data_IF_493961054052
#
_entry.id   IF_493961054052
#
_cell.length_a   1.000
_cell.length_b   1.000
_cell.length_c   1.000
_cell.angle_alpha   90.00
_cell.angle_beta   90.00
_cell.angle_gamma   90.00
#
_symmetry.space_group_name_H-M   'P 1'
#
loop_
_entity.id
_entity.type
_entity.pdbx_description
1 polymer ?
#
# COMPACT_ATOMS: atom_id res chain seq x y z
N UNK A 1 -36.12 8.60 -25.24
CA UNK A 1 -37.27 7.95 -25.28
C UNK A 1 -36.57 6.29 -26.26
N UNK A 2 -36.52 5.86 -24.90
CA UNK A 2 -35.94 4.38 -24.73
C UNK A 2 -37.39 3.33 -25.76
N UNK A 3 -36.87 2.52 -26.51
CA UNK A 3 -38.32 2.05 -27.11
C UNK A 3 -38.64 0.88 -26.59
N UNK A 4 -40.26 1.13 -25.68
CA UNK A 4 -40.51 0.19 -25.35
C UNK A 4 -41.65 -0.42 -26.41
N UNK A 5 -41.48 -2.22 -26.79
CA UNK A 5 -42.34 -2.89 -27.63
C UNK A 5 -42.82 -3.73 -26.94
N UNK A 6 -44.28 -3.79 -27.02
CA UNK A 6 -44.81 -4.94 -26.05
C UNK A 6 -45.54 -5.61 -27.46
N UNK A 7 -45.06 -6.96 -27.47
CA UNK A 7 -45.74 -7.70 -28.32
C UNK A 7 -46.97 -8.40 -27.70
N UNK A 8 -48.00 -8.76 -28.19
CA UNK A 8 -49.55 -9.47 -27.68
C UNK A 8 -49.51 -10.57 -28.10
N UNK A 9 -49.77 -12.00 -28.12
CA UNK A 9 -49.88 -13.11 -28.74
C UNK A 9 -51.63 -13.21 -28.51
N UNK A 10 -52.11 -13.20 -29.17
CA UNK A 10 -53.76 -13.74 -29.24
C UNK A 10 -54.02 -15.27 -29.90
N UNK A 11 -54.66 -16.36 -29.18
CA UNK A 11 -54.59 -17.04 -29.48
C UNK A 11 -55.91 -17.91 -30.08
N UNK A 12 -56.29 -18.11 -31.36
CA UNK A 12 -57.92 -19.08 -31.36
C UNK A 12 -58.38 -20.40 -31.48
N UNK A 13 -58.87 -21.01 -31.30
CA UNK A 13 -59.02 -22.21 -31.74
C UNK A 13 -59.48 -22.39 -32.59
N UNK A 14 -59.20 -23.15 -33.48
CA UNK A 14 -60.21 -23.78 -34.74
C UNK A 14 -60.23 -24.68 -34.60
N UNK A 15 -61.79 -25.10 -35.03
CA UNK A 15 -62.27 -27.00 -35.71
C UNK A 15 -61.54 -27.59 -37.14
N UNK A 16 -61.71 -28.83 -37.82
CA UNK A 16 -61.93 -28.84 -38.15
C UNK A 16 -62.63 -28.79 -39.56
N UNK A 17 -63.60 -28.00 -39.54
CA UNK A 17 -64.44 -27.48 -40.27
C UNK A 17 -64.27 -25.64 -40.51
N UNK A 18 -63.49 -25.23 -40.00
CA UNK A 18 -62.49 -24.18 -39.94
C UNK A 18 -63.47 -23.12 -39.19
N UNK A 19 -64.30 -22.96 -38.39
CA UNK A 19 -64.81 -22.62 -37.28
C UNK A 19 -64.18 -22.05 -36.35
N UNK A 20 -63.63 -20.80 -36.28
CA UNK A 20 -62.94 -20.13 -34.91
C UNK A 20 -63.62 -19.93 -33.86
N UNK A 21 -63.05 -20.02 -32.53
CA UNK A 21 -63.25 -19.70 -31.38
C UNK A 21 -64.00 -18.15 -31.18
N UNK A 22 -65.53 -18.14 -29.95
CA UNK A 22 -65.65 -16.28 -30.15
C UNK A 22 -64.27 -15.87 -29.26
N UNK A 23 -64.20 -16.51 -28.35
CA UNK A 23 -63.08 -16.81 -27.45
C UNK A 23 -61.67 -16.64 -27.61
N UNK A 24 -60.71 -15.93 -26.91
CA UNK A 24 -58.98 -16.09 -27.36
C UNK A 24 -58.59 -16.04 -25.85
N UNK A 25 -57.45 -16.43 -26.02
CA UNK A 25 -56.37 -16.37 -24.93
C UNK A 25 -55.34 -15.21 -25.38
N UNK A 26 -54.98 -14.57 -24.40
CA UNK A 26 -54.17 -13.20 -24.40
C UNK A 26 -52.89 -13.56 -23.62
N UNK A 27 -51.71 -13.18 -24.23
CA UNK A 27 -50.70 -12.79 -23.39
C UNK A 27 -49.87 -11.96 -23.67
N UNK A 28 -48.77 -11.40 -23.49
CA UNK A 28 -48.10 -10.17 -23.66
C UNK A 28 -46.72 -10.46 -23.06
N UNK A 29 -45.46 -10.48 -23.91
CA UNK A 29 -44.20 -9.85 -23.43
C UNK A 29 -43.64 -8.52 -23.85
N UNK A 30 -42.99 -8.06 -23.28
CA UNK A 30 -42.52 -6.28 -23.12
C UNK A 30 -40.99 -6.96 -23.26
N UNK A 31 -40.76 -6.14 -24.71
CA UNK A 31 -39.16 -5.98 -25.00
C UNK A 31 -38.71 -4.81 -24.28
N UNK A 32 -37.44 -4.55 -23.54
CA UNK A 32 -36.67 -3.42 -23.50
C UNK A 32 -35.43 -3.55 -24.25
N UNK A 33 -34.86 -2.69 -25.02
CA UNK A 33 -33.59 -2.44 -25.51
C UNK A 33 -32.13 -2.79 -24.30
N UNK A 34 -31.27 -3.23 -24.99
CA UNK A 34 -29.88 -3.55 -23.62
C UNK A 34 -29.89 -1.91 -23.39
N UNK A 35 -29.97 -2.19 -21.88
CA UNK A 35 -29.64 -0.30 -21.26
C UNK A 35 -30.77 -0.04 -20.64
N UNK A 36 -31.98 -0.68 -21.36
CA UNK A 36 -33.20 -0.41 -20.15
C UNK A 36 -33.22 -0.62 -18.72
N UNK A 37 -33.65 0.67 -18.05
CA UNK A 37 -33.60 0.51 -16.29
C UNK A 37 -34.04 -0.74 -15.87
N UNK A 38 -35.28 -1.37 -16.65
CA UNK A 38 -35.62 -2.74 -16.05
C UNK A 38 -34.91 -4.07 -16.75
N UNK A 39 -33.75 -3.92 -17.22
CA UNK A 39 -32.67 -5.05 -17.66
C UNK A 39 -31.15 -4.64 -17.13
N UNK A 40 -30.79 -3.36 -16.36
CA UNK A 40 -30.14 -3.53 -16.03
C UNK A 40 -30.11 -3.76 -14.45
N UNK A 41 -29.18 -4.74 -14.35
CA UNK A 41 -28.89 -5.32 -13.00
C UNK A 41 -26.77 -5.74 -12.72
N UNK A 42 -26.86 -4.23 -13.48
CA UNK A 42 -25.36 -4.23 -12.81
C UNK A 42 -24.80 -2.95 -12.19
N UNK A 43 -24.21 -3.20 -10.90
CA UNK A 43 -24.56 -1.95 -10.11
C UNK A 43 -23.38 -0.84 -10.85
N UNK A 44 -23.33 0.31 -10.59
CA UNK A 44 -22.68 1.37 -10.94
C UNK A 44 -20.87 1.01 -10.41
N UNK A 45 -19.95 1.65 -11.22
CA UNK A 45 -18.78 1.74 -10.47
C UNK A 45 -18.91 3.74 -9.66
N UNK A 46 -17.96 3.87 -8.96
CA UNK A 46 -17.69 5.09 -8.01
C UNK A 46 -15.69 5.03 -7.86
N UNK A 47 -15.73 6.26 -8.39
CA UNK A 47 -14.41 6.76 -8.22
C UNK A 47 -14.76 8.59 -7.33
N UNK A 48 -13.68 8.81 -6.99
CA UNK A 48 -13.44 10.22 -6.34
C UNK A 48 -11.88 11.19 -6.55
N UNK A 49 -12.40 12.30 -6.43
CA UNK A 49 -10.84 13.60 -6.07
C UNK A 49 -10.97 13.73 -4.59
N UNK A 50 -10.28 13.64 -4.33
CA UNK A 50 -9.79 14.83 -3.04
C UNK A 50 -8.73 15.88 -3.23
N UNK A 51 -9.38 16.91 -2.59
CA UNK A 51 -8.14 17.92 -2.74
C UNK A 51 -8.17 18.98 -1.66
N UNK A 52 -7.31 19.18 -1.47
CA UNK A 52 -7.03 19.94 0.08
C UNK A 52 -7.38 21.53 -0.24
N UNK A 53 -8.18 22.07 0.46
CA UNK A 53 -8.53 23.28 0.47
C UNK A 53 -7.67 24.59 0.52
N UNK A 54 -7.96 25.69 -0.11
CA UNK A 54 -6.93 26.34 -0.22
C UNK A 54 -6.50 27.05 0.79
N UNK A 55 -7.29 27.34 1.82
CA UNK A 55 -7.72 28.11 3.04
C UNK A 55 -7.28 26.84 4.22
N UNK A 56 -6.92 25.40 3.71
CA UNK A 56 -5.73 24.94 4.71
C UNK A 56 -6.85 24.13 5.73
N UNK A 57 -8.26 24.54 5.45
CA UNK A 57 -9.31 23.97 6.64
C UNK A 57 -9.89 22.67 6.59
N UNK A 58 -9.12 22.21 5.62
CA UNK A 58 -10.01 20.59 5.46
C UNK A 58 -9.75 20.19 3.58
N UNK A 59 -10.59 19.11 2.92
CA UNK A 59 -10.83 19.28 2.12
C UNK A 59 -11.92 19.22 1.19
N UNK A 60 -11.97 19.18 0.39
CA UNK A 60 -13.17 18.98 -1.39
C UNK A 60 -12.92 17.45 -1.90
N UNK A 61 -13.94 16.85 -1.46
CA UNK A 61 -14.05 15.99 -1.97
C UNK A 61 -15.56 15.75 -3.47
N UNK A 62 -15.28 15.41 -4.16
CA UNK A 62 -15.70 14.87 -5.66
C UNK A 62 -15.55 13.88 -5.76
N UNK A 63 -17.42 13.13 -5.98
CA UNK A 63 -17.55 12.02 -6.25
C UNK A 63 -18.24 11.70 -8.02
N UNK A 64 -17.62 10.77 -8.26
CA UNK A 64 -18.06 10.46 -9.74
C UNK A 64 -18.79 9.31 -9.86
N UNK A 65 -19.47 8.71 -10.81
CA UNK A 65 -20.40 7.31 -11.34
C UNK A 65 -19.85 7.52 -12.59
N UNK A 66 -19.83 5.64 -12.93
CA UNK A 66 -19.59 5.42 -13.99
C UNK A 66 -20.72 3.93 -14.43
N UNK A 67 -21.45 4.32 -15.27
CA UNK A 67 -22.55 3.10 -15.49
C UNK A 67 -22.74 2.59 -17.20
N UNK A 68 -22.37 1.69 -17.03
CA UNK A 68 -22.34 1.06 -18.23
C UNK A 68 -24.03 0.43 -18.95
N UNK A 69 -24.77 0.72 -18.37
CA UNK A 69 -26.10 0.19 -18.66
C UNK A 69 -27.36 1.41 -17.83
N UNK A 70 -28.08 1.79 -17.60
CA UNK A 70 -29.01 2.83 -17.55
C UNK A 70 -28.59 3.88 -16.70
N UNK A 71 -26.88 4.03 -16.96
CA UNK A 71 -26.39 5.34 -16.37
C UNK A 71 -27.04 5.56 -14.69
N UNK A 72 -25.96 6.56 -14.06
CA UNK A 72 -25.71 6.77 -13.00
C UNK A 72 -27.25 8.23 -12.26
N UNK A 73 -27.56 8.30 -11.28
CA UNK A 73 -28.18 9.28 -10.56
C UNK A 73 -27.10 9.99 -9.96
N UNK A 74 -28.05 11.64 -10.31
CA UNK A 74 -26.81 12.48 -9.85
C UNK A 74 -26.62 12.74 -8.75
N UNK A 75 -26.88 11.98 -7.58
CA UNK A 75 -26.48 12.31 -6.31
C UNK A 75 -26.22 11.22 -6.11
N UNK A 76 -25.33 11.48 -4.37
CA UNK A 76 -24.22 9.81 -4.23
C UNK A 76 -24.72 10.60 -2.10
N UNK A 77 -25.40 9.19 -1.54
CA UNK A 77 -25.70 9.31 -0.58
C UNK A 77 -24.33 9.13 0.75
N UNK A 78 -24.25 9.86 1.86
CA UNK A 78 -23.30 10.06 2.49
C UNK A 78 -23.49 9.67 3.55
N UNK A 79 -22.51 9.43 4.36
CA UNK A 79 -22.47 9.26 5.92
C UNK A 79 -21.25 9.19 6.19
N UNK A 80 -20.93 10.28 7.16
CA UNK A 80 -19.78 10.69 7.81
C UNK A 80 -19.37 9.80 9.41
N UNK A 81 -18.19 9.40 9.32
CA UNK A 81 -18.33 8.89 10.67
C UNK A 81 -16.37 9.52 11.41
N UNK A 82 -15.81 9.34 12.13
CA UNK A 82 -15.05 9.66 12.46
C UNK A 82 -13.48 8.49 11.89
N UNK A 83 -12.34 9.32 11.74
CA UNK A 83 -11.77 8.39 10.85
C UNK A 83 -11.01 6.92 12.07
N UNK A 84 -11.07 5.66 10.90
CA UNK A 84 -10.83 4.57 11.13
C UNK A 84 -11.55 4.16 11.16
N UNK A 85 -13.35 4.69 11.88
CA UNK A 85 -14.25 3.81 11.83
C UNK A 85 -15.14 3.36 11.01
N UNK A 86 -15.67 2.04 11.60
CA UNK A 86 -16.09 1.44 10.27
C UNK A 86 -17.58 2.17 9.79
N UNK A 87 -17.55 2.42 8.26
CA UNK A 87 -18.86 2.68 7.68
C UNK A 87 -20.41 1.81 8.04
N UNK A 88 -21.41 2.56 8.15
CA UNK A 88 -22.52 2.17 8.39
C UNK A 88 -23.18 0.98 7.62
N UNK A 89 -22.79 -0.44 7.97
CA UNK A 89 -23.91 -1.34 6.95
C UNK A 89 -25.52 -0.72 6.34
N UNK A 90 -26.28 0.03 7.43
CA UNK A 90 -27.59 0.32 6.73
C UNK A 90 -27.72 1.59 6.17
N UNK A 91 -28.05 1.27 5.04
CA UNK A 91 -28.30 2.17 3.77
C UNK A 91 -29.22 3.14 4.43
N UNK A 92 -30.15 3.82 5.29
CA UNK A 92 -31.07 4.15 5.61
C UNK A 92 -29.96 5.36 7.19
N UNK A 93 -28.86 4.75 6.90
CA UNK A 93 -27.94 6.06 8.27
C UNK A 93 -27.47 7.10 7.18
N UNK A 94 -27.45 6.58 5.72
CA UNK A 94 -27.18 7.85 4.92
C UNK A 94 -27.63 9.03 4.10
N UNK A 95 -27.92 9.47 5.02
CA UNK A 95 -28.60 10.98 5.20
C UNK A 95 -28.00 12.25 4.51
N UNK A 96 -27.42 12.72 4.26
CA UNK A 96 -26.68 13.31 3.12
C UNK A 96 -26.70 13.01 2.11
N UNK A 97 -27.15 14.01 1.12
CA UNK A 97 -27.04 14.12 0.03
C UNK A 97 -26.50 15.15 -0.94
N UNK A 98 -25.64 14.67 -1.71
CA UNK A 98 -24.54 15.63 -2.55
C UNK A 98 -24.51 15.03 -4.07
N UNK A 99 -24.53 16.16 -4.69
CA UNK A 99 -24.45 15.99 -6.26
C UNK A 99 -23.07 15.51 -6.82
N UNK A 100 -23.41 14.69 -7.87
CA UNK A 100 -21.98 14.36 -8.08
C UNK A 100 -21.35 14.94 -9.34
N UNK A 101 -19.84 15.11 -8.92
CA UNK A 101 -19.11 15.71 -10.15
C UNK A 101 -19.17 17.11 -9.35
N UNK A 102 -19.76 17.02 -8.10
CA UNK A 102 -19.61 18.90 -7.69
C UNK A 102 -18.70 18.61 -6.23
N UNK A 103 -17.74 19.64 -5.89
CA UNK A 103 -17.10 19.40 -4.98
C UNK A 103 -17.75 19.80 -3.62
N UNK A 104 -17.61 19.05 -2.66
CA UNK A 104 -18.23 19.51 -1.37
C UNK A 104 -17.26 19.26 -0.38
N UNK A 105 -17.15 20.69 1.02
CA UNK A 105 -16.31 20.26 1.88
C UNK A 105 -16.49 19.67 2.98
N UNK A 106 -15.53 18.75 3.44
CA UNK A 106 -15.34 17.71 4.39
C UNK A 106 -14.14 18.20 5.50
N UNK A 107 -14.31 17.77 7.06
CA UNK A 107 -13.85 17.95 7.87
C UNK A 107 -12.60 16.74 8.06
N UNK A 108 -10.91 17.05 8.42
CA UNK A 108 -9.90 16.99 8.65
C UNK A 108 -10.14 15.42 9.14
N UNK A 109 -11.43 16.09 10.57
CA UNK A 109 -11.40 14.36 11.29
C UNK A 109 -11.99 13.23 10.69
N UNK A 110 -12.29 13.16 9.99
CA UNK A 110 -14.22 12.25 9.13
C UNK A 110 -13.22 11.16 8.04
N UNK A 111 -14.60 10.19 8.58
CA UNK A 111 -14.55 9.07 7.11
C UNK A 111 -15.66 9.31 6.37
N UNK A 112 -15.91 9.47 5.31
CA UNK A 112 -16.70 9.39 4.31
C UNK A 112 -17.19 8.63 3.78
N UNK A 113 -18.07 7.77 4.13
CA UNK A 113 -18.35 6.60 3.37
C UNK A 113 -20.27 6.88 2.48
N UNK A 114 -20.26 6.61 1.09
CA UNK A 114 -20.89 6.79 0.31
C UNK A 114 -21.90 5.49 -0.50
N UNK A 115 -22.67 5.75 -1.41
CA UNK A 115 -23.40 5.18 -1.92
C UNK A 115 -23.63 6.00 -2.90
N UNK A 116 -23.78 5.22 -3.96
CA UNK A 116 -24.10 5.81 -5.39
C UNK A 116 -24.87 4.70 -6.17
N UNK A 117 -26.26 5.48 -6.31
CA UNK A 117 -27.34 4.74 -7.22
C UNK A 117 -27.48 4.83 -8.66
N UNK A 118 -27.61 3.73 -9.56
CA UNK A 118 -27.83 4.38 -10.94
C UNK A 118 -29.60 4.31 -11.14
N UNK A 119 -29.64 4.66 -12.21
CA UNK A 119 -30.89 4.87 -12.95
C UNK A 119 -31.97 3.22 -12.19
N UNK A 120 -31.89 2.52 -12.44
CA UNK A 120 -32.41 0.89 -12.29
C UNK A 120 -32.10 0.63 -11.05
N UNK A 121 -31.23 1.36 -9.93
CA UNK A 121 -31.83 1.36 -8.60
C UNK A 121 -30.42 -0.16 -7.80
N UNK A 122 -29.49 -0.60 -8.77
CA UNK A 122 -28.52 -0.85 -8.65
C UNK A 122 -27.83 0.25 -7.73
N UNK A 123 -26.68 -0.34 -6.67
CA UNK A 123 -26.02 0.52 -6.18
C UNK A 123 -24.40 0.19 -5.83
N UNK A 124 -23.47 1.11 -6.16
CA UNK A 124 -21.96 0.84 -5.23
C UNK A 124 -22.20 1.45 -3.80
N UNK A 125 -20.76 1.00 -3.44
CA UNK A 125 -20.16 1.15 -2.38
C UNK A 125 -18.79 1.98 -2.35
N UNK A 126 -18.37 3.32 -1.62
CA UNK A 126 -17.26 3.56 -1.35
C UNK A 126 -16.97 3.96 -0.51
N UNK A 127 -15.52 4.36 0.11
CA UNK A 127 -15.44 5.32 1.37
C UNK A 127 -14.30 5.43 1.11
N UNK A 128 -13.35 6.64 1.99
CA UNK A 128 -12.66 7.45 1.93
C UNK A 128 -12.30 8.14 3.39
N UNK A 129 -10.85 8.01 3.95
CA UNK A 129 -10.62 8.18 5.62
C UNK A 129 -9.98 10.08 5.13
N UNK A 130 -10.54 10.56 5.21
CA UNK A 130 -10.23 11.65 4.87
C UNK A 130 -8.82 12.20 5.63
N UNK A 131 -9.03 11.72 7.57
CA UNK A 131 -7.70 11.32 8.48
C UNK A 131 -7.48 10.07 8.39
N UNK A 132 -6.24 9.67 7.99
CA UNK A 132 -5.96 8.83 8.23
C UNK A 132 -4.58 8.53 8.57
N UNK A 133 -3.68 8.83 7.81
CA UNK A 133 -2.54 8.88 8.53
C UNK A 133 -1.36 9.71 7.15
N UNK A 134 -0.76 11.04 7.05
CA UNK A 134 -0.10 10.95 5.99
C UNK A 134 1.12 9.83 5.79
N UNK A 135 0.69 8.89 4.89
CA UNK A 135 2.07 8.16 4.81
C UNK A 135 3.56 8.80 4.43
N UNK A 136 4.26 8.32 5.08
CA UNK A 136 5.41 8.98 4.80
C UNK A 136 6.70 7.62 4.38
N UNK A 137 6.86 7.82 3.31
CA UNK A 137 8.02 6.57 2.58
C UNK A 137 9.68 7.58 2.44
N UNK A 138 10.19 6.67 2.90
CA UNK A 138 11.56 6.87 2.38
C UNK A 138 11.87 6.48 1.16
N UNK A 139 11.89 7.07 -0.15
CA UNK A 139 12.66 6.75 -1.67
C UNK A 139 13.80 6.33 -1.39
N UNK A 140 14.91 7.44 -1.03
CA UNK A 140 16.04 7.23 -1.33
C UNK A 140 17.21 8.35 -0.07
N UNK A 141 17.88 7.42 0.68
CA UNK A 141 18.12 6.44 0.72
C UNK A 141 17.02 5.64 1.11
N UNK A 142 16.79 4.30 0.64
CA UNK A 142 15.03 3.68 0.73
C UNK A 142 15.45 3.39 2.55
N UNK A 143 16.33 3.09 3.07
CA UNK A 143 16.67 2.84 4.68
C UNK A 143 17.35 3.96 5.21
N UNK A 144 17.13 4.76 4.80
CA UNK A 144 18.04 6.44 5.34
C UNK A 144 19.43 6.25 5.58
N UNK A 145 20.24 5.13 4.68
CA UNK A 145 21.47 5.22 5.19
C UNK A 145 22.00 5.06 3.88
N UNK A 146 23.15 5.96 3.44
CA UNK A 146 23.95 6.02 1.89
C UNK A 146 25.08 5.81 2.05
N UNK A 147 25.28 4.77 0.86
CA UNK A 147 26.96 4.95 0.32
C UNK A 147 27.64 6.20 0.17
N UNK A 148 27.39 7.12 0.14
CA UNK A 148 27.75 8.41 -0.15
C UNK A 148 27.73 9.20 1.07
N UNK A 149 29.31 9.99 1.23
CA UNK A 149 28.62 10.80 2.64
C UNK A 149 27.94 11.91 2.44
N UNK A 150 27.38 12.36 1.19
CA UNK A 150 26.29 13.60 0.93
C UNK A 150 25.55 12.89 -0.66
N UNK A 151 24.52 12.80 0.12
CA UNK A 151 23.13 12.28 -0.67
C UNK A 151 21.95 13.10 -0.33
N UNK A 152 21.13 12.81 -1.32
CA UNK A 152 19.66 13.39 -1.33
C UNK A 152 18.96 12.17 -0.53
N UNK A 153 17.95 13.12 0.56
CA UNK A 153 16.66 12.47 1.40
C UNK A 153 15.31 12.43 0.94
N UNK A 154 14.99 11.49 -0.12
CA UNK A 154 13.56 11.58 -1.26
C UNK A 154 12.92 11.08 0.01
N UNK A 155 11.45 11.46 0.25
CA UNK A 155 10.40 10.94 1.23
C UNK A 155 9.28 11.86 -0.39
N UNK A 156 8.45 10.31 0.11
CA UNK A 156 6.83 10.54 -0.47
C UNK A 156 5.84 10.60 0.51
N UNK A 157 4.37 11.02 0.00
CA UNK A 157 3.42 11.23 0.99
C UNK A 157 2.44 10.94 0.05
N UNK A 158 1.63 9.99 0.57
CA UNK A 158 0.01 10.00 -0.37
C UNK A 158 -0.72 11.08 -0.40
N UNK A 159 -0.58 12.08 0.33
CA UNK A 159 -1.64 13.61 -0.01
C UNK A 159 -0.12 14.70 -0.03
N UNK A 160 -0.73 15.42 -0.10
CA UNK A 160 0.50 16.66 0.02
C UNK A 160 0.43 17.56 0.90
N UNK A 161 1.58 17.23 1.38
CA UNK A 161 1.43 17.61 2.88
C UNK A 161 2.77 18.34 3.31
N UNK A 162 2.91 19.36 4.33
CA UNK A 162 3.83 20.15 4.30
C UNK A 162 4.62 19.84 5.52
N UNK A 163 6.03 19.50 5.84
CA UNK A 163 6.50 18.65 6.16
C UNK A 163 8.19 19.32 6.53
N UNK A 164 8.28 18.63 8.02
CA UNK A 164 9.97 19.06 8.83
C UNK A 164 10.59 17.72 9.35
N UNK A 165 11.71 18.07 9.08
CA UNK A 165 12.89 17.41 9.53
C UNK A 165 13.92 17.65 10.57
N UNK A 166 14.81 16.64 11.38
CA UNK A 166 15.44 16.81 12.38
C UNK A 166 15.63 15.54 12.87
N UNK A 167 17.29 15.78 13.91
CA UNK A 167 17.60 14.50 14.73
C UNK A 167 16.43 14.38 15.67
N UNK A 168 16.39 13.47 15.89
CA UNK A 168 15.39 12.17 16.84
C UNK A 168 15.87 12.72 18.89
N UNK A 169 15.31 13.57 19.38
CA UNK A 169 15.59 13.18 20.78
C UNK A 169 14.81 12.64 21.58
N UNK A 170 15.70 11.97 22.42
CA UNK A 170 15.15 11.60 23.64
C UNK A 170 13.97 12.37 23.91
N UNK A 171 13.35 13.46 24.17
CA UNK A 171 12.16 14.49 24.57
C UNK A 171 11.30 14.07 23.33
N UNK A 172 11.14 13.46 22.43
CA UNK A 172 10.39 13.26 21.33
C UNK A 172 9.41 11.88 21.71
N UNK A 173 10.38 11.52 21.81
CA UNK A 173 9.43 9.59 22.57
C UNK A 173 8.45 9.64 23.33
N UNK A 174 7.96 10.58 24.41
CA UNK A 174 6.65 10.90 25.16
C UNK A 174 5.65 11.94 24.06
N UNK A 175 6.37 12.82 23.22
CA UNK A 175 5.16 13.58 22.17
C UNK A 175 4.20 12.80 20.98
N UNK A 176 3.66 13.48 20.96
CA UNK A 176 2.46 13.21 19.92
C UNK A 176 2.72 14.01 18.80
N UNK A 177 3.24 13.26 17.38
CA UNK A 177 2.93 13.97 16.17
C UNK A 177 2.70 15.44 16.06
N UNK A 178 1.60 16.21 16.42
CA UNK A 178 1.89 17.39 16.54
C UNK A 178 2.64 18.23 17.60
N UNK A 179 2.98 17.76 18.96
CA UNK A 179 4.08 18.15 19.78
C UNK A 179 5.22 17.92 19.23
N UNK A 180 5.63 16.67 18.63
CA UNK A 180 6.35 16.38 17.01
C UNK A 180 6.93 17.40 16.51
N UNK A 181 6.21 17.80 15.58
CA UNK A 181 5.60 19.01 14.57
C UNK A 181 6.15 19.89 14.81
N UNK A 182 5.36 20.23 15.46
CA UNK A 182 5.68 21.73 16.66
C UNK A 182 7.15 22.36 17.69
N UNK A 183 7.58 21.12 17.95
CA UNK A 183 9.00 21.16 18.51
C UNK A 183 10.02 21.35 17.40
N UNK A 184 9.74 20.30 15.97
CA UNK A 184 11.02 20.44 15.08
C UNK A 184 10.71 21.82 14.68
N UNK A 185 9.70 22.42 14.29
CA UNK A 185 9.26 23.95 13.78
C UNK A 185 10.08 25.26 14.74
N UNK A 186 9.52 24.61 16.38
CA UNK A 186 10.49 25.78 16.85
C UNK A 186 12.15 26.00 17.10
N UNK A 187 12.67 24.60 16.30
CA UNK A 187 14.42 24.38 16.26
C UNK A 187 14.98 25.03 15.71
N UNK A 188 14.61 26.08 14.51
CA UNK A 188 14.96 26.59 13.48
C UNK A 188 16.29 25.88 12.53
N UNK A 189 16.27 24.83 12.83
CA UNK A 189 17.15 23.98 12.35
C UNK A 189 16.48 22.99 11.63
N UNK A 190 15.27 23.00 11.56
CA UNK A 190 14.61 21.42 10.85
C UNK A 190 14.68 22.46 9.38
N UNK A 191 14.82 21.34 8.52
CA UNK A 191 14.28 21.85 7.12
C UNK A 191 13.10 21.60 6.95
N UNK A 192 12.74 22.53 6.27
CA UNK A 192 11.08 22.87 5.68
C UNK A 192 10.79 22.55 4.27
N UNK A 193 9.78 21.72 4.15
CA UNK A 193 9.58 21.40 2.48
C UNK A 193 8.02 20.84 2.37
N UNK A 194 7.54 21.19 1.21
CA UNK A 194 6.30 21.18 0.60
C UNK A 194 6.24 19.60 -0.05
N UNK A 195 5.89 18.47 0.24
CA UNK A 195 5.64 17.32 -0.84
C UNK A 195 4.22 17.52 -1.41
N UNK A 196 4.00 17.53 -2.93
CA UNK A 196 2.79 17.66 -3.65
C UNK A 196 2.61 16.75 -4.63
N UNK A 197 2.19 15.66 -4.13
CA UNK A 197 2.37 14.32 -5.21
C UNK A 197 3.95 14.08 -5.51
N UNK A 198 4.26 12.38 -5.57
CA UNK A 198 5.50 12.12 -5.36
C UNK A 198 6.69 12.65 -5.78
N UNK A 199 7.55 13.73 -4.83
CA UNK A 199 8.04 14.53 -5.96
C UNK A 199 9.17 14.21 -4.36
N UNK A 200 10.42 14.22 -4.98
CA UNK A 200 12.12 14.38 -4.86
C UNK A 200 12.27 15.76 -3.63
N UNK A 201 12.46 15.21 -2.77
CA UNK A 201 13.40 16.71 -1.54
C UNK A 201 15.07 16.19 -1.31
N UNK A 202 15.43 17.21 -2.62
CA UNK A 202 16.98 17.15 -1.94
C UNK A 202 17.55 17.62 -0.79
N UNK A 203 17.35 17.13 0.12
CA UNK A 203 18.11 17.55 1.57
C UNK A 203 19.49 17.63 0.81
N UNK A 204 19.87 18.76 0.74
CA UNK A 204 21.63 19.14 0.80
C UNK A 204 22.28 19.44 1.66
N UNK A 205 23.23 19.08 2.41
CA UNK A 205 24.33 19.81 3.42
C UNK A 205 23.35 19.26 5.09
N UNK A 206 23.43 18.36 4.98
CA UNK A 206 23.55 17.98 6.92
C UNK A 206 24.89 18.44 7.35
N UNK A 207 24.99 19.57 7.59
CA UNK A 207 26.39 19.92 8.31
C UNK A 207 26.21 19.20 9.45
N UNK A 208 25.59 18.81 10.20
CA UNK A 208 25.27 17.75 11.58
C UNK A 208 26.15 16.21 10.84
N UNK A 209 26.25 16.42 9.41
CA UNK A 209 27.02 14.83 9.24
C UNK A 209 28.19 14.84 8.67
N UNK A 210 28.46 15.93 8.34
CA UNK A 210 29.87 16.25 8.07
C UNK A 210 30.83 15.55 8.98
N UNK A 211 30.68 14.33 9.77
CA UNK A 211 31.77 13.60 10.01
C UNK A 211 33.32 13.38 9.78
N UNK A 212 34.31 13.47 10.45
CA UNK A 212 35.19 12.33 9.98
C UNK A 212 35.42 10.99 9.79
N UNK A 213 34.75 10.71 10.28
CA UNK A 213 34.32 8.82 10.24
C UNK A 213 33.54 8.48 8.99
N UNK A 214 34.32 6.68 9.06
CA UNK A 214 33.96 6.21 7.88
C UNK A 214 32.15 5.84 7.50
N UNK A 215 31.69 5.63 8.83
CA UNK A 215 30.23 5.03 8.74
C UNK A 215 29.80 6.56 10.03
N UNK A 216 28.37 6.66 9.83
CA UNK A 216 27.59 7.56 10.77
C UNK A 216 26.09 7.01 10.69
N UNK A 217 25.22 7.01 11.99
CA UNK A 217 24.24 6.72 12.30
C UNK A 217 23.32 7.13 13.01
N UNK A 218 22.21 8.34 13.17
CA UNK A 218 21.67 8.21 14.10
C UNK A 218 20.07 8.41 13.55
N UNK A 219 19.03 8.24 14.88
CA UNK A 219 18.16 8.85 14.70
C UNK A 219 17.34 9.95 14.58
N UNK A 220 16.54 9.65 13.13
CA UNK A 220 15.92 10.99 12.42
C UNK A 220 14.58 11.36 12.85
N UNK A 221 13.66 11.90 12.82
CA UNK A 221 12.69 12.22 12.58
C UNK A 221 12.07 13.49 11.68
N UNK A 222 11.13 12.78 10.83
CA UNK A 222 10.24 13.23 9.51
C UNK A 222 8.82 13.83 10.69
N UNK A 223 8.57 14.91 10.08
CA UNK A 223 6.42 15.30 11.27
C UNK A 223 6.42 16.03 10.00
N UNK A 224 5.06 15.72 9.39
CA UNK A 224 4.36 15.86 8.10
C UNK A 224 3.04 16.73 8.95
N UNK A 225 2.74 17.90 8.39
CA UNK A 225 1.20 18.21 8.31
C UNK A 225 0.29 18.42 6.96
N UNK A 226 -0.20 17.77 6.98
CA UNK A 226 -1.07 17.69 5.90
C UNK A 226 -2.64 18.26 6.14
N UNK A 227 -3.09 19.67 6.31
CA UNK A 227 -3.95 20.12 6.48
C UNK A 227 -5.04 19.49 8.00
N UNK A 228 -3.79 19.91 9.31
CA UNK A 228 -4.37 19.73 10.48
C UNK A 228 -3.95 18.13 11.00
N UNK A 229 -3.89 17.25 9.84
CA UNK A 229 -3.34 15.94 9.95
C UNK A 229 -1.67 15.72 10.40
N UNK A 230 -1.46 15.71 11.50
CA UNK A 230 0.07 15.38 11.86
C UNK A 230 0.09 13.95 11.81
N UNK A 231 1.44 13.56 11.09
CA UNK A 231 2.17 12.32 11.28
C UNK A 231 3.85 12.46 11.51
N UNK A 232 4.22 11.59 12.18
CA UNK A 232 5.63 11.56 12.09
C UNK A 232 6.46 9.88 11.98
N UNK A 233 7.62 10.30 11.51
CA UNK A 233 8.07 8.76 10.98
C UNK A 233 9.62 8.90 11.52
N UNK A 234 10.08 7.79 12.41
CA UNK A 234 11.35 7.84 12.60
C UNK A 234 11.79 6.98 12.15
N UNK A 235 13.32 7.28 11.61
CA UNK A 235 14.26 6.38 11.24
C UNK A 235 15.20 6.70 11.03
N UNK A 236 16.91 5.51 10.85
CA UNK A 236 17.73 5.96 11.11
C UNK A 236 18.50 6.56 9.32
N UNK A 237 19.12 7.46 10.01
CA UNK A 237 19.47 8.69 8.88
C UNK A 237 21.24 8.64 9.31
N UNK A 238 21.57 7.91 7.82
CA UNK A 238 23.32 7.97 8.16
C UNK A 238 23.88 8.01 6.49
N UNK A 239 25.23 7.58 6.42
CA UNK A 239 26.10 7.19 5.59
C UNK A 239 26.95 5.77 6.05
N UNK A 240 27.20 4.90 5.36
CA UNK A 240 28.43 3.77 5.67
C UNK A 240 28.55 3.36 4.14
N UNK A 241 30.48 4.16 3.97
CA UNK A 241 31.24 3.72 2.56
C UNK A 241 32.16 3.07 3.09
N UNK A 242 31.75 2.19 3.63
CA UNK A 242 32.25 0.65 3.99
C UNK A 242 31.83 -0.80 3.45
N UNK A 243 32.21 -1.57 2.36
CA UNK A 243 31.45 -2.97 2.32
C UNK A 243 31.25 -3.83 3.63
N UNK A 244 30.29 -4.50 3.84
CA UNK A 244 29.87 -5.41 4.85
C UNK A 244 30.63 -6.13 5.10
N UNK A 245 31.27 -6.75 6.45
CA UNK A 245 32.05 -8.20 6.70
C UNK A 245 30.93 -8.90 7.11
N UNK A 246 31.24 -10.28 6.41
CA UNK A 246 30.25 -11.24 6.94
C UNK A 246 30.92 -13.08 6.72
N UNK A 247 30.52 -13.43 7.36
CA UNK A 247 31.63 -15.01 7.55
C UNK A 247 30.43 -15.51 7.17
N UNK A 248 30.42 -16.86 6.01
CA UNK A 248 29.59 -18.22 5.42
C UNK A 248 30.74 -19.31 6.33
N UNK A 249 29.51 -19.95 7.39
CA UNK A 249 30.18 -21.60 7.48
C UNK A 249 28.91 -22.36 6.99
N UNK A 250 29.39 -23.64 6.93
CA UNK A 250 28.91 -24.66 5.96
C UNK A 250 28.56 -25.92 6.99
N UNK A 251 27.90 -26.50 7.86
CA UNK A 251 28.18 -27.83 8.54
C UNK A 251 26.74 -28.58 8.45
N UNK A 252 27.08 -29.76 8.14
CA UNK A 252 28.25 -30.70 7.79
C UNK A 252 28.89 -29.79 6.39
N UNK A 253 30.19 -29.83 6.62
CA UNK A 253 30.70 -29.16 5.12
C UNK A 253 30.80 -30.33 4.25
N UNK A 254 30.03 -29.81 2.50
CA UNK A 254 29.47 -30.59 1.68
C UNK A 254 30.95 -30.67 0.78
N UNK A 255 32.32 -30.08 1.20
CA UNK A 255 33.19 -30.17 0.43
C UNK A 255 34.01 -31.59 0.98
N UNK A 256 33.87 -31.51 2.67
CA UNK A 256 34.92 -32.06 3.27
C UNK A 256 33.93 -33.82 3.63
N UNK A 257 32.44 -33.61 3.79
CA UNK A 257 31.59 -34.64 4.75
C UNK A 257 30.68 -35.13 2.88
N UNK A 258 31.02 -35.25 1.71
CA UNK A 258 29.65 -34.71 0.71
C UNK A 258 28.97 -36.25 0.81
N UNK A 259 29.06 -37.77 2.05
CA UNK A 259 28.13 -38.09 2.21
C UNK A 259 26.65 -37.82 3.39
N UNK A 260 26.76 -36.61 3.24
CA UNK A 260 25.39 -36.14 3.89
C UNK A 260 24.70 -35.38 3.23
N UNK A 261 23.15 -35.88 3.38
CA UNK A 261 22.56 -35.10 2.40
C UNK A 261 21.84 -33.98 2.86
N UNK A 262 22.48 -33.07 3.49
CA UNK A 262 22.11 -31.92 4.09
C UNK A 262 23.50 -30.78 4.63
N UNK A 263 23.48 -29.69 4.48
CA UNK A 263 24.56 -28.63 4.57
C UNK A 263 23.44 -27.52 5.47
N UNK A 264 23.92 -27.34 6.07
CA UNK A 264 23.36 -25.56 7.24
C UNK A 264 24.57 -24.94 6.55
N UNK A 265 23.53 -24.04 5.80
CA UNK A 265 24.79 -22.77 5.62
C UNK A 265 24.17 -21.79 6.60
N UNK A 266 25.27 -21.40 7.43
CA UNK A 266 25.01 -19.93 8.37
C UNK A 266 26.01 -18.78 7.60
N UNK A 267 25.25 -17.48 7.77
CA UNK A 267 25.68 -16.20 7.17
C UNK A 267 25.58 -16.12 8.99
N UNK A 268 27.26 -15.09 9.04
CA UNK A 268 27.20 -14.22 10.03
C UNK A 268 27.16 -13.10 9.86
N UNK A 269 27.07 -11.86 10.12
CA UNK A 269 27.46 -10.24 9.83
C UNK A 269 28.28 -10.20 11.14
N UNK A 270 29.86 -9.29 10.58
CA UNK A 270 30.61 -9.10 11.81
C UNK A 270 30.62 -7.92 11.89
N UNK A 271 30.36 -6.80 11.68
CA UNK A 271 30.44 -5.47 11.21
C UNK A 271 29.34 -4.47 11.48
N UNK A 272 28.20 -4.79 10.35
CA UNK A 272 27.21 -4.24 10.03
C UNK A 272 25.89 -5.10 9.89
N UNK A 273 24.65 -4.48 10.29
CA UNK A 273 23.51 -5.24 9.87
C UNK A 273 23.60 -5.23 8.47
N UNK A 274 23.09 -6.60 7.63
CA UNK A 274 23.29 -6.91 6.02
C UNK A 274 21.70 -7.54 6.16
N UNK A 275 21.56 -6.87 4.15
CA UNK A 275 20.28 -7.66 3.69
C UNK A 275 20.75 -8.31 2.57
N UNK A 276 20.67 -9.71 2.65
CA UNK A 276 20.96 -11.00 2.00
C UNK A 276 20.26 -11.23 1.30
N UNK A 277 20.14 -11.21 -0.14
CA UNK A 277 19.16 -11.50 -1.42
C UNK A 277 19.83 -13.22 -1.93
N UNK A 278 19.08 -13.93 -1.91
CA UNK A 278 18.95 -14.94 -2.70
C UNK A 278 18.65 -15.41 -4.33
N UNK A 279 19.82 -15.77 -5.30
CA UNK A 279 19.39 -15.80 -6.87
C UNK A 279 19.66 -17.45 -6.77
N UNK A 280 18.54 -18.13 -7.66
CA UNK A 280 19.09 -19.38 -7.95
C UNK A 280 19.15 -19.37 -9.38
N UNK A 281 20.21 -19.98 -10.19
CA UNK A 281 20.78 -19.87 -11.26
C UNK A 281 19.41 -20.32 -12.39
N UNK A 282 19.53 -19.19 -13.16
CA UNK A 282 18.32 -19.63 -14.29
C UNK A 282 17.88 -20.78 -14.75
N UNK A 283 19.23 -21.32 -15.20
CA UNK A 283 19.72 -23.12 -15.99
C UNK A 283 19.48 -23.48 -14.90
N UNK A 284 18.99 -23.84 -13.93
CA UNK A 284 19.28 -24.54 -13.27
C UNK A 284 17.46 -25.44 -13.26
N UNK A 285 17.36 -26.84 -13.30
CA UNK A 285 16.14 -27.38 -13.35
C UNK A 285 15.62 -26.87 -12.34
N UNK A 286 14.15 -26.96 -12.01
CA UNK A 286 13.18 -25.98 -11.36
C UNK A 286 13.36 -26.96 -10.25
N UNK A 287 14.36 -26.91 -8.87
CA UNK A 287 14.03 -27.76 -7.82
C UNK A 287 13.58 -26.70 -7.13
N UNK A 288 12.25 -26.96 -6.54
CA UNK A 288 11.91 -26.33 -5.42
C UNK A 288 12.50 -25.59 -4.37
N UNK A 289 12.61 -24.26 -4.43
CA UNK A 289 13.66 -23.31 -3.21
C UNK A 289 13.74 -24.44 -1.80
N UNK A 290 15.13 -24.66 -1.02
CA UNK A 290 15.30 -25.34 -0.02
C UNK A 290 13.29 -25.04 0.85
N UNK A 291 13.45 -26.15 1.10
CA UNK A 291 11.33 -26.51 1.64
C UNK A 291 10.98 -24.66 2.60
N UNK A 292 12.40 -24.98 3.71
CA UNK A 292 11.94 -23.90 4.76
C UNK A 292 12.89 -23.14 5.34
N UNK A 293 12.82 -21.87 5.28
CA UNK A 293 13.56 -20.92 6.02
C UNK A 293 13.49 -21.11 7.16
N UNK A 294 14.49 -20.85 8.46
CA UNK A 294 14.26 -20.81 9.91
C UNK A 294 14.86 -19.49 10.25
N UNK A 295 14.31 -18.51 11.20
CA UNK A 295 14.84 -17.21 11.71
C UNK A 295 15.10 -17.77 13.27
N UNK A 296 16.61 -17.72 13.49
CA UNK A 296 16.34 -18.11 14.99
C UNK A 296 17.15 -16.61 15.78
N UNK A 297 16.34 -15.67 15.97
CA UNK A 297 16.77 -15.33 16.85
C UNK A 297 17.11 -15.93 18.06
N UNK A 298 18.11 -15.57 19.18
CA UNK A 298 18.16 -16.14 20.86
C UNK A 298 17.24 -16.34 21.57
N UNK A 299 16.38 -15.25 21.17
CA UNK A 299 15.14 -14.90 21.67
C UNK A 299 13.86 -15.67 21.82
N UNK A 300 13.53 -16.08 20.22
CA UNK A 300 12.50 -16.73 20.24
C UNK A 300 12.45 -17.65 19.29
N UNK A 301 12.72 -19.23 19.41
CA UNK A 301 13.20 -20.38 18.38
C UNK A 301 12.02 -21.28 17.75
N UNK A 302 10.85 -20.80 17.76
CA UNK A 302 9.49 -21.71 18.02
C UNK A 302 8.70 -20.79 16.51
N UNK A 303 8.94 -19.94 16.24
CA UNK A 303 8.72 -19.44 14.83
C UNK A 303 8.56 -20.26 13.78
N UNK A 304 7.79 -20.40 13.08
CA UNK A 304 7.32 -21.63 12.04
C UNK A 304 6.30 -21.29 11.08
N UNK A 305 6.77 -21.17 10.01
CA UNK A 305 6.48 -21.18 8.58
C UNK A 305 5.64 -19.93 7.52
N UNK A 306 6.24 -19.60 6.39
CA UNK A 306 5.89 -19.46 5.33
C UNK A 306 6.79 -19.35 4.15
N UNK A 307 6.12 -19.58 2.94
CA UNK A 307 7.20 -20.13 1.55
C UNK A 307 6.51 -18.97 0.59
N UNK A 308 8.00 -18.35 0.40
CA UNK A 308 8.43 -17.62 -0.58
C UNK A 308 9.29 -17.20 -1.73
N UNK A 309 9.41 -17.08 -2.94
CA UNK A 309 10.32 -17.27 -3.74
C UNK A 309 11.58 -16.65 -3.91
N UNK A 310 11.63 -16.19 -3.27
CA UNK A 310 12.48 -15.25 -3.32
C UNK A 310 12.83 -13.98 -1.50
N UNK A 311 13.49 -13.85 -1.25
CA UNK A 311 13.40 -12.90 0.14
C UNK A 311 14.53 -12.62 0.39
N UNK A 312 14.63 -10.93 0.98
CA UNK A 312 15.47 -10.20 1.54
C UNK A 312 15.24 -9.94 2.66
N UNK A 313 15.76 -10.63 3.76
CA UNK A 313 16.13 -10.25 5.20
C UNK A 313 16.73 -9.18 5.70
N UNK A 314 16.79 -8.43 6.34
CA UNK A 314 17.67 -7.75 7.23
C UNK A 314 18.07 -8.56 8.45
N UNK A 315 19.24 -8.62 8.76
CA UNK A 315 20.20 -9.80 9.97
C UNK A 315 20.59 -8.28 10.58
N UNK A 316 20.33 -8.30 11.53
CA UNK A 316 21.34 -7.58 12.63
C UNK A 316 22.81 -7.69 12.75
N UNK A 317 23.16 -7.26 13.34
CA UNK A 317 24.47 -7.53 13.87
C UNK A 317 25.02 -8.81 14.20
N UNK A 318 25.82 -9.81 14.26
CA UNK A 318 25.82 -10.85 14.99
C UNK A 318 24.60 -11.72 15.03
N UNK A 319 23.66 -11.95 13.94
CA UNK A 319 22.39 -12.81 13.87
C UNK A 319 22.60 -13.61 12.33
N UNK A 320 22.29 -14.49 12.52
CA UNK A 320 22.28 -15.85 11.76
C UNK A 320 21.44 -15.87 10.97
N UNK A 321 21.76 -16.44 9.88
CA UNK A 321 20.88 -16.88 8.43
C UNK A 321 20.92 -18.21 8.38
N UNK A 322 19.94 -19.56 8.29
CA UNK A 322 20.43 -20.79 8.38
C UNK A 322 19.90 -20.85 7.03
N UNK A 323 20.42 -21.95 5.78
CA UNK A 323 20.02 -22.55 5.01
C UNK A 323 19.97 -24.25 5.44
N UNK A 324 18.92 -25.01 4.77
CA UNK A 324 19.26 -25.93 4.67
C UNK A 324 18.60 -26.73 2.84
N UNK A 325 19.78 -27.12 2.34
CA UNK A 325 19.27 -27.48 0.95
C UNK A 325 19.46 -29.26 1.24
N UNK A 326 18.69 -30.14 0.70
CA UNK A 326 18.16 -31.98 0.59
C UNK A 326 17.90 -32.17 -0.67
N UNK A 327 18.90 -32.13 -1.61
CA UNK A 327 19.67 -32.55 -2.59
C UNK A 327 20.59 -33.14 -3.10
N UNK A 328 20.48 -34.13 -3.99
CA UNK A 328 21.75 -35.36 -4.43
C UNK A 328 22.58 -34.43 -5.47
N UNK A 329 21.82 -33.08 -5.79
CA UNK A 329 22.62 -32.55 -6.99
C UNK A 329 23.13 -31.23 -6.30
N UNK A 330 23.90 -30.95 -6.87
CA UNK A 330 25.29 -29.52 -6.57
C UNK A 330 24.67 -28.62 -7.79
N UNK A 331 23.91 -27.19 -7.43
CA UNK A 331 23.62 -26.16 -8.04
C UNK A 331 24.77 -25.19 -7.17
N UNK A 332 25.46 -24.39 -8.06
CA UNK A 332 25.51 -22.87 -7.45
C UNK A 332 24.90 -22.24 -6.84
N UNK A 333 24.68 -21.70 -5.76
CA UNK A 333 23.59 -21.00 -5.31
C UNK A 333 24.86 -19.56 -5.24
N UNK A 334 24.01 -18.54 -5.41
CA UNK A 334 24.42 -17.28 -5.13
C UNK A 334 23.84 -16.05 -3.88
N UNK A 335 24.63 -16.29 -2.73
CA UNK A 335 23.57 -15.15 -2.33
C UNK A 335 24.59 -14.00 -2.40
N UNK A 336 24.18 -13.14 -2.34
CA UNK A 336 24.83 -11.56 -2.62
C UNK A 336 24.36 -10.72 -0.96
N UNK A 337 24.77 -10.27 -0.14
CA UNK A 337 24.65 -9.17 0.98
C UNK A 337 25.33 -8.05 1.12
N UNK A 338 24.27 -6.83 1.73
CA UNK A 338 24.77 -5.77 0.62
C UNK A 338 24.16 -5.02 2.48
N UNK A 339 24.87 -3.93 2.82
CA UNK A 339 24.44 -3.41 3.74
C UNK A 339 23.37 -2.58 3.49
N UNK A 340 22.49 -1.58 5.03
CA UNK A 340 21.73 -0.28 4.13
C UNK A 340 21.89 0.44 3.32
N UNK A 341 22.98 0.60 3.39
CA UNK A 341 23.44 1.67 2.07
C UNK A 341 24.04 1.55 0.92
N UNK A 342 23.86 -0.21 0.94
CA UNK A 342 24.04 -0.77 -1.10
C UNK A 342 25.24 -1.21 -0.96
N UNK A 343 25.74 -1.18 -0.61
CA UNK A 343 27.93 -1.22 -0.40
C UNK A 343 27.19 -2.89 0.02
N UNK A 344 28.04 -3.83 -1.16
CA UNK A 344 28.05 -5.01 -1.57
C UNK A 344 29.44 -5.72 -1.29
N UNK A 345 29.48 -7.08 -0.45
CA UNK A 345 30.16 -8.22 -0.77
C UNK A 345 30.04 -9.26 -1.21
N UNK A 346 30.96 -9.68 -1.74
CA UNK A 346 30.37 -10.91 -2.80
C UNK A 346 31.19 -12.57 -2.44
#
# INVERSE_FOLDING_TARGET
DEEETTYTVRVYAHDEAGWQSESYLEDSVTYYEPGHINCDATPPTTTYDLIVRADGTGYDLTIFCSDDGSGCTNTAKIYETDSGSACSENFADYTISKTLETPFAIDESKRICWYVEDNAQNRAFDAVDVSGNVNIELLEPRFGVSNLKSFPLLIETDIPAHCLQGEYLSTHQSMNDVQRYADLASRGAATEFDVSGAREHSVANFDVLERTAAEYFDDWLIACNASGVYNSEIFVLGYDTTPPEFELSANPNPLQEPTETSTLFTITSLDDDILCNYVQPTNAPYTPPPQRYYFYTPENPDNRDQYVQSYSTRLPENEYLFFMTSTYTTYPYFVTCYNPAGNYSE
#
